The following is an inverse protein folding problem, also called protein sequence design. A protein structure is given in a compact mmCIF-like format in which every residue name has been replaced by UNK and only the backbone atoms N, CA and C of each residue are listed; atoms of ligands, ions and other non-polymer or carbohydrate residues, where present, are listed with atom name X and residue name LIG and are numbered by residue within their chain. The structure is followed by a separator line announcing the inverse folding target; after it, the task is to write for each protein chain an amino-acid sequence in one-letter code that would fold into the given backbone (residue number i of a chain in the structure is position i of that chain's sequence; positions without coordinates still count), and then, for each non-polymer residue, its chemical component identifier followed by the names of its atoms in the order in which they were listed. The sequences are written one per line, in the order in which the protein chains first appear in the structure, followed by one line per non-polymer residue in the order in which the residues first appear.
data_IF_535000149062
#
_entry.id   IF_535000149062
#
_cell.length_a   1.000
_cell.length_b   1.000
_cell.length_c   1.000
_cell.angle_alpha   90.00
_cell.angle_beta   90.00
_cell.angle_gamma   90.00
#
_symmetry.space_group_name_H-M   'P 1'
#
loop_
_entity.id
_entity.type
_entity.pdbx_description
1 polymer ?
#
# COMPACT_ATOMS: atom_id res chain seq x y z
N UNK A 1 12.46 -27.20 -47.20
CA UNK A 1 12.31 -25.85 -46.64
C UNK A 1 11.49 -25.90 -45.44
N UNK A 2 11.73 -26.31 -44.31
CA UNK A 2 10.90 -26.65 -43.27
C UNK A 2 10.25 -25.20 -41.97
N UNK A 3 9.07 -24.58 -42.38
CA UNK A 3 9.03 -23.05 -41.38
C UNK A 3 9.02 -24.16 -39.79
N UNK A 4 9.82 -23.20 -39.18
CA UNK A 4 9.75 -23.19 -37.75
C UNK A 4 9.14 -21.92 -37.69
N UNK A 5 7.93 -22.31 -37.11
CA UNK A 5 7.07 -21.57 -36.60
C UNK A 5 7.06 -21.69 -35.11
N UNK A 6 8.02 -20.40 -34.39
CA UNK A 6 8.20 -20.04 -33.32
C UNK A 6 6.45 -19.46 -32.46
N UNK A 7 6.18 -20.29 -31.95
CA UNK A 7 4.73 -19.75 -30.85
C UNK A 7 5.42 -19.58 -29.61
N UNK A 8 5.44 -18.03 -30.46
CA UNK A 8 5.84 -17.09 -28.87
C UNK A 8 4.49 -17.07 -27.72
N UNK A 9 4.51 -18.20 -26.26
CA UNK A 9 3.62 -18.27 -25.82
C UNK A 9 4.00 -17.46 -24.45
N UNK A 10 2.91 -16.07 -24.69
CA UNK A 10 2.87 -14.92 -23.87
C UNK A 10 2.74 -15.86 -22.56
N UNK A 11 3.55 -15.61 -21.59
CA UNK A 11 3.05 -16.05 -20.17
C UNK A 11 2.50 -15.29 -19.41
N UNK A 12 0.97 -14.51 -19.56
CA UNK A 12 0.41 -13.60 -18.79
C UNK A 12 1.02 -14.22 -17.23
N UNK A 13 1.41 -13.74 -16.05
CA UNK A 13 1.64 -13.77 -15.38
C UNK A 13 0.62 -13.16 -14.66
N UNK A 14 -1.02 -13.86 -14.45
CA UNK A 14 -1.90 -13.23 -13.55
C UNK A 14 -1.41 -13.33 -12.18
N UNK A 15 -0.91 -12.14 -11.71
CA UNK A 15 -0.77 -11.95 -10.75
C UNK A 15 -2.43 -12.13 -10.01
N UNK A 16 -2.82 -13.17 -9.73
CA UNK A 16 -3.88 -13.50 -8.60
C UNK A 16 -4.25 -12.69 -7.48
N UNK A 17 -4.42 -11.30 -7.90
CA UNK A 17 -4.68 -10.25 -6.73
C UNK A 17 -6.36 -10.87 -6.47
N UNK A 18 -6.57 -11.62 -5.64
CA UNK A 18 -7.41 -11.88 -4.83
C UNK A 18 -8.16 -10.28 -4.21
N UNK A 19 -8.98 -9.97 -4.42
CA UNK A 19 -9.85 -8.60 -3.60
C UNK A 19 -10.55 -8.96 -2.89
N UNK A 20 -10.13 -10.68 -1.89
CA UNK A 20 -10.56 -10.73 -0.30
C UNK A 20 -10.07 -9.76 0.13
N UNK A 21 -10.96 -8.32 0.16
CA UNK A 21 -10.74 -7.76 1.40
C UNK A 21 -10.97 -7.44 2.44
N UNK A 22 -9.53 -6.94 3.27
CA UNK A 22 -9.57 -6.96 4.50
C UNK A 22 -10.38 -6.18 5.44
N UNK A 23 -11.74 -5.74 4.52
CA UNK A 23 -12.88 -5.57 5.12
C UNK A 23 -13.20 -5.78 6.46
N UNK A 24 -12.95 -7.43 6.33
CA UNK A 24 -13.49 -8.38 7.58
C UNK A 24 -12.80 -8.18 8.50
N UNK A 25 -11.26 -7.72 8.77
CA UNK A 25 -10.63 -8.30 10.14
C UNK A 25 -10.02 -6.81 10.19
N UNK A 26 -10.00 -6.88 11.72
CA UNK A 26 -9.58 -5.53 12.62
C UNK A 26 -8.34 -4.59 12.84
N UNK A 27 -7.98 -3.75 12.10
CA UNK A 27 -7.11 -3.04 11.93
C UNK A 27 -5.71 -2.94 13.23
N UNK A 28 -6.40 -2.99 13.52
CA UNK A 28 -5.75 -2.56 15.39
C UNK A 28 -4.50 -4.02 15.49
N UNK A 29 -4.90 -5.62 15.13
CA UNK A 29 -4.35 -6.29 14.57
C UNK A 29 -3.49 -6.38 13.51
N UNK A 30 -3.34 -5.84 12.70
CA UNK A 30 -2.53 -5.64 11.60
C UNK A 30 -1.33 -4.63 11.27
N UNK A 31 -1.91 -3.63 12.17
CA UNK A 31 -0.77 -2.02 12.08
C UNK A 31 -0.54 -2.05 13.53
N UNK A 32 1.17 -1.92 14.36
CA UNK A 32 1.50 -1.21 15.36
C UNK A 32 1.70 -0.18 15.23
N UNK A 33 1.27 0.72 14.23
CA UNK A 33 1.05 2.59 14.33
C UNK A 33 0.45 2.73 12.94
N UNK A 34 -0.43 3.56 13.53
CA UNK A 34 -1.38 4.00 12.35
C UNK A 34 -0.60 4.33 11.59
N UNK A 35 -1.55 4.02 9.63
CA UNK A 35 -0.56 4.27 8.67
C UNK A 35 -0.13 5.70 8.42
N UNK A 36 0.57 6.64 8.06
CA UNK A 36 0.82 7.63 7.52
C UNK A 36 1.40 8.54 6.37
N UNK A 37 1.72 9.73 5.81
CA UNK A 37 1.84 9.74 4.98
C UNK A 37 3.51 10.72 4.94
N UNK A 38 4.56 9.94 4.23
CA UNK A 38 5.87 10.76 4.13
C UNK A 38 5.86 11.42 3.19
N UNK A 39 6.06 13.08 3.36
CA UNK A 39 6.59 13.86 2.23
C UNK A 39 8.40 13.29 2.31
N UNK A 40 8.99 13.37 0.54
CA UNK A 40 10.04 13.17 0.10
C UNK A 40 10.33 14.28 -1.13
N UNK A 41 10.69 15.55 -1.12
CA UNK A 41 10.71 16.31 -2.17
C UNK A 41 9.29 16.88 -2.85
N UNK A 42 9.43 16.15 -4.21
CA UNK A 42 7.64 15.55 -4.83
C UNK A 42 7.24 14.72 -4.61
N UNK A 43 7.73 13.75 -4.04
CA UNK A 43 6.85 12.62 -3.88
C UNK A 43 6.21 12.62 -2.43
N UNK A 44 5.50 11.43 -2.30
CA UNK A 44 4.45 11.23 -1.09
C UNK A 44 4.40 9.53 -1.23
N UNK A 45 4.75 9.24 -0.23
CA UNK A 45 4.67 8.01 0.26
C UNK A 45 3.83 7.44 1.25
N UNK A 46 2.75 6.29 1.18
CA UNK A 46 2.24 5.89 2.55
C UNK A 46 3.26 4.95 3.34
N UNK A 47 3.35 5.08 4.66
CA UNK A 47 4.32 4.56 5.68
C UNK A 47 3.28 3.96 6.13
N UNK A 48 3.72 2.51 6.49
CA UNK A 48 2.92 1.14 7.69
C UNK A 48 3.69 0.76 8.37
N UNK A 49 3.48 0.01 9.48
CA UNK A 49 4.22 -1.38 10.01
C UNK A 49 3.38 -2.13 10.60
N UNK A 50 4.33 -3.20 9.95
CA UNK A 50 3.44 -4.56 10.54
C UNK A 50 3.04 -4.66 11.31
N UNK A 51 1.95 -5.38 11.98
CA UNK A 51 1.80 -5.86 13.55
C UNK A 51 2.33 -7.32 13.29
N UNK A 52 2.12 -8.18 14.44
CA UNK A 52 2.70 -9.34 15.01
C UNK A 52 2.82 -10.27 14.03
N UNK A 53 3.87 -10.68 13.90
CA UNK A 53 4.32 -12.10 13.32
C UNK A 53 3.26 -13.14 12.48
N UNK A 54 2.04 -13.74 13.28
CA UNK A 54 0.80 -14.65 12.68
C UNK A 54 0.32 -13.39 11.80
N UNK A 55 0.26 -12.44 11.50
CA UNK A 55 -0.44 -11.34 10.32
C UNK A 55 0.46 -10.78 9.27
N UNK A 56 1.38 -10.54 9.64
CA UNK A 56 2.78 -10.02 9.16
C UNK A 56 3.24 -11.39 8.00
N UNK A 57 2.50 -12.47 7.92
CA UNK A 57 2.70 -13.12 7.01
C UNK A 57 2.57 -13.12 5.41
N UNK A 58 1.40 -11.90 5.40
CA UNK A 58 1.25 -11.18 3.71
C UNK A 58 1.57 -10.30 3.54
N UNK A 59 1.80 -10.26 1.89
CA UNK A 59 2.27 -8.75 1.31
C UNK A 59 0.73 -7.93 1.23
N UNK A 60 1.05 -6.97 1.68
CA UNK A 60 -0.28 -5.60 1.70
C UNK A 60 0.60 -4.68 1.05
N UNK A 61 -0.82 -3.97 0.24
CA UNK A 61 -0.72 -3.12 -0.82
C UNK A 61 -1.67 -2.05 -1.10
N UNK A 62 -1.42 -0.63 -0.62
CA UNK A 62 -2.03 0.22 -0.30
C UNK A 62 -3.01 0.70 -1.76
N UNK A 63 -4.20 0.26 -1.85
CA UNK A 63 -4.98 0.43 -2.95
C UNK A 63 -5.69 1.91 -2.64
N UNK A 64 -6.39 2.93 -3.54
CA UNK A 64 -6.30 4.26 -3.64
C UNK A 64 -7.84 4.57 -4.32
N UNK A 65 -8.92 4.95 -3.59
CA UNK A 65 -10.24 5.46 -4.35
C UNK A 65 -10.33 7.05 -4.23
N UNK A 66 -10.92 7.34 -5.38
CA UNK A 66 -11.23 8.78 -4.77
C UNK A 66 -12.84 8.99 -4.62
N UNK A 67 -13.17 9.47 -3.78
CA UNK A 67 -14.70 9.90 -3.14
C UNK A 67 -15.24 11.06 -2.96
N UNK A 68 -16.16 11.80 -2.67
CA UNK A 68 -16.58 12.95 -2.18
C UNK A 68 -15.68 13.98 -2.34
N UNK A 69 -14.42 14.68 -2.78
CA UNK A 69 -13.50 15.28 -2.35
C UNK A 69 -12.37 14.73 -2.07
N UNK A 70 -12.55 13.59 -1.38
CA UNK A 70 -10.95 12.98 -0.62
C UNK A 70 -10.54 11.73 -1.58
N UNK A 71 -9.40 11.27 -1.05
CA UNK A 71 -8.85 10.42 -1.24
C UNK A 71 -8.71 9.11 0.06
N UNK A 72 -9.35 8.03 -0.58
CA UNK A 72 -9.49 7.13 0.97
C UNK A 72 -8.58 5.88 0.16
N UNK A 73 -7.55 5.56 0.91
CA UNK A 73 -6.66 4.32 1.11
C UNK A 73 -7.04 3.46 2.01
N UNK A 74 -6.96 2.18 1.50
CA UNK A 74 -6.96 1.28 2.33
C UNK A 74 -5.79 0.44 2.09
N UNK A 75 -5.82 -0.98 2.50
CA UNK A 75 -4.76 -1.94 2.32
C UNK A 75 -5.55 -3.44 1.50
N UNK A 76 -5.13 -3.77 0.65
CA UNK A 76 -5.01 -4.92 0.08
C UNK A 76 -3.99 -6.07 0.22
N UNK A 77 -4.50 -7.31 1.03
CA UNK A 77 -3.79 -7.88 0.92
C UNK A 77 -3.31 -9.02 -0.28
N UNK A 78 -1.99 -9.69 -0.98
CA UNK A 78 -1.89 -10.60 -1.90
C UNK A 78 -1.89 -11.68 -1.06
N UNK A 79 -1.92 -13.05 -1.83
CA UNK A 79 -2.03 -14.43 -1.90
C UNK A 79 -0.34 -14.52 -1.56
N UNK A 80 0.08 -13.96 -1.66
CA UNK A 80 1.96 -13.88 -1.40
C UNK A 80 2.07 -13.71 0.26
N UNK A 81 3.01 -14.37 0.43
CA UNK A 81 3.88 -14.64 1.85
C UNK A 81 4.85 -14.27 1.95
N UNK A 82 5.53 -13.51 3.35
CA UNK A 82 6.37 -13.18 3.32
C UNK A 82 6.75 -12.90 5.10
N UNK A 83 8.15 -12.85 5.76
CA UNK A 83 8.31 -12.54 7.05
C UNK A 83 8.35 -11.10 7.40
N UNK A 84 7.75 -10.24 7.40
CA UNK A 84 7.85 -8.88 7.41
C UNK A 84 7.83 -8.16 8.64
N UNK A 85 7.22 -9.12 9.79
CA UNK A 85 6.94 -8.93 10.96
C UNK A 85 7.94 -7.25 11.43
N UNK A 86 7.44 -6.12 11.94
CA UNK A 86 8.06 -5.16 12.66
C UNK A 86 8.82 -4.09 11.66
N UNK A 87 8.85 -4.37 10.08
CA UNK A 87 9.43 -3.71 9.08
C UNK A 87 8.56 -2.79 8.56
N UNK A 88 9.14 -1.50 8.47
CA UNK A 88 8.29 -0.63 7.72
C UNK A 88 8.21 -0.92 6.27
N UNK A 89 7.22 -0.53 5.52
CA UNK A 89 6.87 -0.69 4.37
C UNK A 89 6.43 0.77 3.67
N UNK A 90 6.76 0.87 2.45
CA UNK A 90 6.61 1.85 2.29
C UNK A 90 6.61 2.31 0.70
N UNK A 91 4.83 2.87 0.36
CA UNK A 91 4.27 3.07 -0.66
C UNK A 91 4.34 4.26 -1.42
N UNK A 92 4.89 4.21 -2.76
CA UNK A 92 4.84 6.02 -3.64
C UNK A 92 3.59 5.73 -4.09
N UNK A 93 2.88 7.27 -3.78
CA UNK A 93 1.20 7.56 -3.96
C UNK A 93 1.99 8.13 -5.33
N UNK A 94 1.05 7.82 -6.39
CA UNK A 94 0.74 8.66 -8.08
C UNK A 94 0.55 9.90 -8.19
N UNK A 95 1.54 10.74 -8.71
CA UNK A 95 1.34 11.97 -8.81
C UNK A 95 0.01 12.42 -9.10
N UNK A 96 -1.42 11.64 -9.81
CA UNK A 96 -2.37 11.87 -9.75
C UNK A 96 -3.06 12.53 -8.57
N UNK A 97 -2.67 11.49 -7.33
CA UNK A 97 -3.79 12.03 -6.13
C UNK A 97 -2.99 12.85 -5.01
N UNK A 98 -2.06 13.53 -5.62
CA UNK A 98 -0.77 14.49 -4.58
C UNK A 98 -1.69 16.05 -4.35
N UNK A 99 -2.83 16.40 -5.07
CA UNK A 99 -3.48 17.50 -4.90
C UNK A 99 -4.43 17.09 -3.87
N UNK A 100 -4.91 15.72 -3.87
CA UNK A 100 -5.66 15.18 -2.26
C UNK A 100 -5.00 15.71 -1.25
N UNK A 101 -3.48 15.22 -1.09
CA UNK A 101 -2.36 15.09 -0.43
C UNK A 101 -2.28 16.56 0.28
N UNK A 102 -2.31 17.59 -0.85
CA UNK A 102 -1.55 18.87 -0.35
C UNK A 102 -2.96 20.13 0.25
N UNK A 103 -3.87 19.36 -0.05
CA UNK A 103 -5.62 19.69 0.18
C UNK A 103 -5.71 19.16 2.01
N UNK A 104 -4.94 17.85 1.87
CA UNK A 104 -5.22 17.73 3.47
C UNK A 104 -6.10 16.71 3.29
N UNK A 105 -6.67 15.98 2.69
CA UNK A 105 -8.66 15.38 2.23
C UNK A 105 -7.90 14.03 2.22
N UNK A 106 -7.16 13.54 2.52
CA UNK A 106 -6.82 12.32 2.38
C UNK A 106 -6.83 10.92 4.16
N UNK A 107 -7.67 10.01 3.48
CA UNK A 107 -7.71 9.30 4.72
C UNK A 107 -7.66 7.79 4.32
N UNK A 108 -7.24 7.37 5.96
CA UNK A 108 -7.15 5.90 6.05
C UNK A 108 -8.85 5.22 5.57
N UNK A 109 -8.96 4.20 5.37
CA UNK A 109 -10.98 3.60 5.61
C UNK A 109 -10.08 2.52 6.34
N UNK A 110 -10.80 2.05 7.86
CA UNK A 110 -10.35 1.09 8.82
C UNK A 110 -11.44 0.36 8.37
N UNK A 111 -11.17 -1.20 8.68
CA UNK A 111 -12.09 -2.12 7.74
C UNK A 111 -13.45 -2.08 8.90
N UNK A 112 -13.99 -1.57 9.82
CA UNK A 112 -15.22 -1.21 10.43
C UNK A 112 -16.21 0.04 9.26
N UNK A 113 -15.30 0.47 8.46
CA UNK A 113 -15.52 1.69 7.61
C UNK A 113 -15.62 3.50 8.06
N UNK A 114 -14.80 2.84 9.74
CA UNK A 114 -14.27 4.43 9.91
C UNK A 114 -13.40 5.07 9.22
N UNK A 115 -13.12 6.32 9.39
CA UNK A 115 -12.33 7.10 8.51
C UNK A 115 -11.18 7.67 9.73
N UNK A 116 -9.89 7.34 8.83
CA UNK A 116 -9.04 8.02 9.69
C UNK A 116 -8.27 9.17 9.38
N UNK A 117 -7.85 10.10 9.36
CA UNK A 117 -7.40 11.02 8.41
C UNK A 117 -5.61 11.04 8.59
N UNK A 118 -4.77 11.00 7.35
CA UNK A 118 -3.70 10.14 7.58
C UNK A 118 -2.82 11.29 7.92
N UNK A 119 -2.03 11.45 8.36
CA UNK A 119 -1.09 12.58 8.80
C UNK A 119 0.11 12.44 8.06
N UNK A 120 0.66 13.81 7.41
CA UNK A 120 1.61 14.04 6.62
C UNK A 120 2.54 14.46 7.51
N UNK A 121 4.10 13.85 7.25
CA UNK A 121 5.16 14.54 7.66
C UNK A 121 6.44 14.27 6.81
N UNK A 122 7.33 14.95 7.34
CA UNK A 122 8.65 15.28 6.22
C UNK A 122 9.27 13.68 6.63
N UNK A 123 10.15 13.18 5.32
CA UNK A 123 10.58 11.81 5.68
C UNK A 123 12.22 12.38 6.26
N UNK A 124 12.20 11.52 7.62
CA UNK A 124 13.62 11.39 8.06
C UNK A 124 14.53 10.57 7.61
N UNK A 125 15.79 10.79 8.28
CA UNK A 125 16.78 10.28 7.69
C UNK A 125 16.59 8.06 7.58
N UNK A 126 15.83 7.76 8.59
CA UNK A 126 15.68 6.47 8.30
C UNK A 126 14.67 6.35 7.35
N UNK A 127 13.54 6.98 7.03
CA UNK A 127 12.80 7.15 5.76
C UNK A 127 13.66 6.79 4.55
N UNK A 128 14.27 7.92 4.36
CA UNK A 128 15.09 8.33 3.02
C UNK A 128 15.95 7.10 2.61
N UNK A 129 16.78 6.54 4.25
CA UNK A 129 17.21 5.13 3.73
C UNK A 129 16.36 3.62 3.23
N UNK A 130 15.58 3.52 3.38
CA UNK A 130 14.37 2.55 3.25
C UNK A 130 13.60 2.77 2.15
N UNK A 131 13.49 3.99 1.35
CA UNK A 131 12.70 4.27 0.23
C UNK A 131 13.23 4.50 -1.04
N UNK A 132 15.07 4.12 -0.77
CA UNK A 132 16.18 4.40 -2.17
C UNK A 132 16.50 2.55 -2.53
N UNK A 133 15.79 2.06 -1.28
CA UNK A 133 16.59 0.52 -1.37
C UNK A 133 15.42 -0.27 -2.58
#
# INVERSE_FOLDING_TARGET
MKKLICIFSILLITACTTTSSLMEHDSSKFFRHPPSIIKNNNSYFIKWKYADPQIGLFFMTPSFKEENNKLLVYISTTSSSGYLNNQYAYFEIARKFHNHIKQDSAFWINPDKSLFKLKITDANKEDLKRIKK
#
